data_IF_728948636426
#
_entry.id   IF_728948636426
#
_cell.length_a   1.000
_cell.length_b   1.000
_cell.length_c   1.000
_cell.angle_alpha   90.00
_cell.angle_beta   90.00
_cell.angle_gamma   90.00
#
_symmetry.space_group_name_H-M   'P 1'
#
loop_
_entity.id
_entity.type
_entity.pdbx_description
1 polymer ?
#
# COMPACT_ATOMS: atom_id res chain seq x y z
N UNK A 1 -4.43 -4.52 -32.87
CA UNK A 1 -3.86 -3.55 -33.50
C UNK A 1 -5.37 -3.30 -34.03
N UNK A 2 -4.84 -1.21 -33.82
CA UNK A 2 -5.61 -0.45 -34.37
C UNK A 2 -7.00 -0.22 -34.17
N UNK A 3 -8.02 0.66 -33.81
CA UNK A 3 -7.17 2.21 -34.03
C UNK A 3 -8.33 3.33 -33.19
N UNK A 4 -7.73 4.36 -32.97
CA UNK A 4 -8.78 5.88 -32.72
C UNK A 4 -9.24 6.13 -33.57
N UNK A 5 -10.66 6.42 -33.70
CA UNK A 5 -10.77 7.99 -34.47
C UNK A 5 -12.00 8.81 -33.65
N UNK A 6 -11.61 9.73 -33.62
CA UNK A 6 -12.74 10.84 -33.11
C UNK A 6 -13.16 11.46 -33.67
N UNK A 7 -14.49 12.27 -33.76
CA UNK A 7 -15.32 12.94 -33.56
C UNK A 7 -16.69 13.18 -32.68
N UNK A 8 -16.90 14.59 -32.78
CA UNK A 8 -17.60 15.44 -31.58
C UNK A 8 -18.80 15.38 -32.07
N UNK A 9 -19.91 15.41 -31.21
CA UNK A 9 -21.54 16.73 -31.53
C UNK A 9 -21.65 16.49 -30.01
N UNK A 10 -21.63 18.43 -30.19
CA UNK A 10 -22.13 18.77 -28.82
C UNK A 10 -24.20 18.67 -29.29
N UNK A 11 -24.39 19.11 -27.32
CA UNK A 11 -26.00 19.63 -27.58
C UNK A 11 -26.19 19.67 -26.00
N UNK A 12 -26.03 21.06 -25.81
CA UNK A 12 -26.45 21.28 -24.70
C UNK A 12 -27.77 20.76 -24.20
N UNK A 13 -28.42 20.91 -23.10
CA UNK A 13 -29.28 20.67 -22.29
C UNK A 13 -29.42 20.87 -21.03
N UNK A 14 -29.43 22.35 -20.78
CA UNK A 14 -29.40 22.77 -19.11
C UNK A 14 -30.81 22.32 -18.29
N UNK A 15 -30.44 21.65 -17.51
CA UNK A 15 -31.54 21.07 -16.21
C UNK A 15 -30.30 21.48 -15.12
N UNK A 16 -30.81 22.86 -14.49
CA UNK A 16 -30.46 23.04 -13.16
C UNK A 16 -31.16 22.66 -11.88
N UNK A 17 -29.84 21.49 -11.89
CA UNK A 17 -30.17 21.07 -10.31
C UNK A 17 -29.31 21.18 -9.51
N UNK A 18 -29.74 22.59 -8.49
CA UNK A 18 -28.89 23.02 -7.71
C UNK A 18 -28.53 22.04 -6.80
N UNK A 19 -26.93 21.87 -6.53
CA UNK A 19 -27.06 20.70 -5.53
C UNK A 19 -26.13 21.61 -4.63
N UNK A 20 -27.07 21.55 -3.24
CA UNK A 20 -26.66 22.05 -2.13
C UNK A 20 -24.95 22.07 -1.10
N UNK A 21 -24.49 20.76 -1.84
CA UNK A 21 -23.40 20.98 -1.16
C UNK A 21 -22.30 20.68 -2.32
N UNK A 22 -21.85 21.34 -3.29
CA UNK A 22 -20.55 21.59 -4.29
C UNK A 22 -19.58 21.32 -3.87
N UNK A 23 -18.60 20.46 -3.68
CA UNK A 23 -17.18 20.44 -3.11
C UNK A 23 -16.67 19.97 -4.50
N UNK A 24 -16.23 21.75 -4.92
CA UNK A 24 -15.43 21.89 -6.13
C UNK A 24 -13.61 21.66 -5.34
N UNK A 25 -13.19 20.80 -5.69
CA UNK A 25 -11.69 20.78 -5.77
C UNK A 25 -11.12 21.18 -6.30
N UNK A 26 -10.28 22.19 -6.54
CA UNK A 26 -9.79 23.06 -7.57
C UNK A 26 -7.97 22.35 -6.83
N UNK A 27 -7.20 21.84 -7.29
CA UNK A 27 -5.98 21.49 -6.79
C UNK A 27 -4.60 22.45 -7.52
N UNK A 28 -3.88 22.65 -6.66
CA UNK A 28 -3.01 23.45 -6.63
C UNK A 28 -3.08 25.33 -6.25
N UNK A 29 -2.76 25.23 -4.88
CA UNK A 29 -2.20 26.77 -4.37
C UNK A 29 -1.40 26.29 -3.06
N UNK A 30 -0.24 26.97 -2.91
CA UNK A 30 0.48 26.57 -1.80
C UNK A 30 -0.04 26.65 -0.11
N UNK A 31 0.40 25.40 0.32
CA UNK A 31 0.30 25.37 1.62
C UNK A 31 0.85 26.66 2.34
N UNK A 32 -0.22 27.73 2.99
CA UNK A 32 0.55 28.40 4.15
C UNK A 32 -0.17 27.62 5.00
N UNK A 33 0.05 27.71 6.10
CA UNK A 33 -0.42 27.09 7.40
C UNK A 33 -1.05 28.06 8.04
N UNK A 34 -2.33 28.08 7.91
CA UNK A 34 -3.47 29.07 8.51
C UNK A 34 -4.55 28.11 8.90
N UNK A 35 -4.25 27.42 10.18
CA UNK A 35 -4.59 26.85 10.94
C UNK A 35 -5.76 27.55 11.57
N UNK A 36 -6.84 28.14 11.27
CA UNK A 36 -7.40 29.43 11.62
C UNK A 36 -8.84 29.98 11.07
N UNK A 37 -9.77 28.36 10.51
CA UNK A 37 -10.69 28.68 9.73
C UNK A 37 -12.44 27.88 10.87
N UNK A 38 -11.83 27.16 11.52
CA UNK A 38 -12.98 26.99 12.81
C UNK A 38 -13.27 27.75 14.05
N UNK A 39 -12.42 29.28 14.10
CA UNK A 39 -12.93 29.80 15.26
C UNK A 39 -14.34 30.08 15.57
N UNK A 40 -14.94 28.72 16.32
CA UNK A 40 -16.54 29.62 17.10
C UNK A 40 -15.64 29.94 18.34
N UNK A 41 -16.09 31.23 18.39
CA UNK A 41 -16.00 32.20 19.50
C UNK A 41 -16.48 31.43 21.01
N UNK A 42 -15.39 30.58 21.55
CA UNK A 42 -15.51 29.70 22.27
C UNK A 42 -15.18 30.81 23.83
N UNK A 43 -15.29 32.40 23.58
CA UNK A 43 -14.81 33.21 24.18
C UNK A 43 -15.55 33.67 25.36
N UNK A 44 -17.02 32.91 25.10
CA UNK A 44 -18.05 33.07 26.16
C UNK A 44 -18.29 32.02 27.18
N UNK A 45 -17.92 30.81 27.37
CA UNK A 45 -18.46 30.15 28.44
C UNK A 45 -17.84 30.42 29.39
N UNK A 46 -18.23 30.28 31.13
CA UNK A 46 -17.31 30.25 32.24
C UNK A 46 -17.70 29.46 32.63
N UNK A 47 -16.99 28.93 33.93
CA UNK A 47 -17.37 27.94 35.14
C UNK A 47 -18.13 28.75 36.07
N UNK A 48 -18.39 28.02 36.97
CA UNK A 48 -18.92 28.37 38.51
C UNK A 48 -18.13 29.26 39.28
N UNK A 49 -16.92 29.71 38.70
CA UNK A 49 -15.91 30.58 39.74
C UNK A 49 -16.35 31.98 38.84
N UNK A 50 -16.80 31.86 37.84
CA UNK A 50 -16.82 33.29 36.79
C UNK A 50 -15.69 33.73 35.96
N UNK A 51 -15.04 32.77 36.03
CA UNK A 51 -13.55 32.36 35.33
C UNK A 51 -13.96 32.09 34.14
N UNK A 52 -13.07 32.35 32.69
CA UNK A 52 -13.71 31.57 31.73
C UNK A 52 -12.91 29.88 31.88
N UNK A 53 -14.11 29.28 31.24
CA UNK A 53 -13.79 27.91 30.91
C UNK A 53 -12.51 27.65 30.15
N UNK A 54 -11.52 27.39 29.84
CA UNK A 54 -10.91 27.11 28.56
C UNK A 54 -11.60 25.24 27.77
N UNK A 55 -11.65 25.59 26.45
CA UNK A 55 -11.59 24.21 26.03
C UNK A 55 -10.63 23.87 25.65
N UNK A 56 -10.54 22.08 26.06
CA UNK A 56 -9.92 21.16 26.08
C UNK A 56 -10.01 20.11 25.32
N UNK A 57 -9.17 19.04 24.85
CA UNK A 57 -9.79 18.15 23.94
C UNK A 57 -9.04 16.92 25.03
N UNK A 58 -10.35 15.91 25.30
CA UNK A 58 -10.25 14.68 26.04
C UNK A 58 -9.16 13.25 25.18
N UNK A 59 -8.59 12.93 25.56
CA UNK A 59 -7.06 12.76 25.17
C UNK A 59 -7.24 11.27 25.97
N UNK A 60 -8.28 10.31 25.96
CA UNK A 60 -8.34 9.45 26.57
C UNK A 60 -8.35 7.65 25.88
N UNK A 61 -7.21 6.95 25.68
CA UNK A 61 -7.53 5.97 25.14
C UNK A 61 -8.06 4.91 25.36
N UNK A 62 -9.02 4.28 24.86
CA UNK A 62 -10.25 3.06 25.38
C UNK A 62 -11.30 3.55 25.45
N UNK A 63 -11.82 5.10 25.76
CA UNK A 63 -13.12 5.46 25.50
C UNK A 63 -13.85 6.08 24.02
N UNK A 64 -15.05 6.24 23.90
CA UNK A 64 -15.89 6.63 23.40
C UNK A 64 -15.70 7.69 22.97
N UNK A 65 -15.25 8.49 23.42
CA UNK A 65 -14.95 10.15 23.28
C UNK A 65 -13.22 11.07 22.82
N UNK A 66 -12.68 9.90 22.56
CA UNK A 66 -11.12 10.45 22.44
C UNK A 66 -11.29 11.63 21.01
N UNK A 67 -10.31 12.45 21.34
CA UNK A 67 -10.58 14.03 20.69
C UNK A 67 -12.01 14.90 20.68
N UNK A 68 -12.58 14.71 21.46
CA UNK A 68 -13.57 15.37 22.18
C UNK A 68 -13.21 16.41 22.81
N UNK A 69 -13.82 17.38 22.27
CA UNK A 69 -13.68 18.77 22.73
C UNK A 69 -14.61 19.04 24.41
N UNK A 70 -14.43 20.00 25.65
CA UNK A 70 -15.19 19.92 26.67
C UNK A 70 -13.48 21.48 26.98
N UNK A 71 -15.30 22.37 28.06
CA UNK A 71 -14.84 23.15 28.86
C UNK A 71 -14.43 22.93 30.24
N UNK A 72 -13.41 23.02 30.86
CA UNK A 72 -13.33 22.54 32.82
C UNK A 72 -13.05 24.19 32.80
N UNK A 73 -13.06 23.91 34.76
CA UNK A 73 -12.75 24.77 34.98
C UNK A 73 -11.23 25.90 34.78
N UNK A 74 -10.56 26.74 35.08
CA UNK A 74 -9.27 27.38 34.41
C UNK A 74 -8.66 26.79 36.00
N UNK A 75 -9.18 26.37 37.07
CA UNK A 75 -8.59 25.89 38.36
C UNK A 75 -8.55 24.91 38.49
N UNK A 76 -8.82 24.09 37.71
CA UNK A 76 -8.71 22.38 37.71
C UNK A 76 -8.10 21.74 39.07
N UNK A 77 -6.78 22.28 38.24
CA UNK A 77 -5.24 21.79 39.37
C UNK A 77 -5.10 22.18 41.00
N UNK A 78 -6.29 23.33 41.07
CA UNK A 78 -6.19 23.67 42.11
C UNK A 78 -7.56 22.55 43.13
N UNK A 79 -7.35 22.17 44.12
CA UNK A 79 -8.55 21.04 44.75
C UNK A 79 -9.42 21.99 45.55
N UNK A 80 -8.71 23.43 46.41
CA UNK A 80 -9.21 23.90 46.75
C UNK A 80 -10.04 25.14 46.72
N UNK A 81 -9.83 25.76 45.34
CA UNK A 81 -10.03 26.93 44.48
C UNK A 81 -11.29 26.08 43.03
N UNK A 82 -10.93 25.30 42.82
CA UNK A 82 -11.68 24.20 41.49
C UNK A 82 -13.49 24.22 42.20
N UNK A 83 -14.14 24.66 40.93
CA UNK A 83 -15.52 24.12 40.97
C UNK A 83 -15.96 22.81 40.31
N UNK A 84 -15.27 22.12 39.68
CA UNK A 84 -16.09 21.05 39.14
C UNK A 84 -16.93 21.23 38.06
N UNK A 85 -16.41 22.33 37.03
CA UNK A 85 -17.59 22.52 35.92
C UNK A 85 -16.77 21.91 34.94
N UNK A 86 -18.09 21.59 34.18
CA UNK A 86 -17.35 20.05 33.14
C UNK A 86 -18.69 20.73 32.35
N UNK A 87 -18.58 21.05 30.93
CA UNK A 87 -19.51 20.76 30.03
C UNK A 87 -18.85 20.24 28.15
N UNK A 88 -19.40 19.46 27.57
CA UNK A 88 -18.96 19.06 26.39
C UNK A 88 -19.25 20.10 25.56
N UNK A 89 -17.67 20.29 24.63
CA UNK A 89 -17.85 21.45 23.48
C UNK A 89 -18.70 20.90 22.33
N UNK A 90 -18.59 19.75 21.84
CA UNK A 90 -18.76 18.90 20.84
C UNK A 90 -20.56 18.15 21.04
N UNK A 91 -21.20 18.20 19.82
CA UNK A 91 -22.51 17.68 20.44
C UNK A 91 -21.88 16.51 20.36
N UNK A 92 -23.15 15.52 21.21
CA UNK A 92 -22.90 13.71 21.05
C UNK A 92 -22.92 13.23 19.93
N UNK A 93 -22.78 12.06 19.34
CA UNK A 93 -22.64 11.74 18.27
C UNK A 93 -24.07 10.96 17.84
N UNK A 94 -25.13 11.50 16.69
CA UNK A 94 -26.02 10.87 16.57
C UNK A 94 -25.65 9.09 16.90
N UNK A 95 -27.11 8.44 17.34
CA UNK A 95 -26.82 6.89 17.79
C UNK A 95 -26.74 6.24 16.19
N UNK A 96 -27.10 6.93 15.04
CA UNK A 96 -26.43 6.08 13.91
C UNK A 96 -25.11 6.27 13.72
N UNK A 97 -24.60 7.12 13.63
CA UNK A 97 -23.24 7.60 14.02
C UNK A 97 -21.95 6.82 14.42
N UNK A 98 -22.54 6.01 16.00
CA UNK A 98 -21.99 5.46 16.61
C UNK A 98 -22.08 4.04 16.37
N UNK A 99 -23.08 3.66 15.80
CA UNK A 99 -23.75 2.29 15.60
C UNK A 99 -22.61 1.94 13.87
N UNK A 100 -22.65 2.74 13.41
CA UNK A 100 -21.74 2.67 11.71
C UNK A 100 -19.70 2.97 12.56
N UNK A 101 -19.38 3.93 13.40
CA UNK A 101 -17.73 3.84 13.89
C UNK A 101 -17.92 2.69 14.55
N UNK A 102 -18.55 1.73 15.23
CA UNK A 102 -18.54 0.42 15.46
C UNK A 102 -18.46 -0.79 14.81
N UNK A 103 -19.41 -1.05 13.42
CA UNK A 103 -19.31 -1.57 12.44
C UNK A 103 -17.78 -1.45 11.78
N UNK A 104 -17.35 -0.12 11.63
CA UNK A 104 -16.18 0.15 10.54
C UNK A 104 -15.04 -0.19 11.26
N UNK A 105 -15.32 0.03 12.76
CA UNK A 105 -14.15 -0.41 13.83
C UNK A 105 -13.81 -2.49 13.50
N UNK A 106 -15.05 -2.84 13.52
CA UNK A 106 -15.40 -4.46 13.77
C UNK A 106 -14.92 -4.62 12.59
N UNK A 107 -14.80 -4.00 11.61
CA UNK A 107 -14.76 -4.61 9.85
C UNK A 107 -13.32 -4.34 9.90
N UNK A 108 -12.44 -3.34 10.33
CA UNK A 108 -11.01 -2.88 10.03
C UNK A 108 -10.18 -4.07 10.93
N UNK A 109 -10.75 -4.55 12.18
CA UNK A 109 -9.96 -5.60 12.64
C UNK A 109 -10.16 -6.78 12.32
N UNK A 110 -11.47 -7.52 11.23
CA UNK A 110 -11.27 -8.48 10.53
C UNK A 110 -10.43 -8.54 9.46
N UNK A 111 -10.49 -7.26 8.59
CA UNK A 111 -9.48 -7.03 7.60
C UNK A 111 -7.97 -7.16 8.27
N UNK A 112 -7.48 -7.03 9.24
CA UNK A 112 -6.25 -6.60 9.78
C UNK A 112 -5.77 -8.32 9.93
N UNK A 113 -7.09 -9.50 10.35
CA UNK A 113 -6.70 -10.71 10.51
C UNK A 113 -6.51 -10.90 8.82
N UNK A 114 -7.94 -10.76 8.29
CA UNK A 114 -7.23 -11.20 6.31
C UNK A 114 -5.57 -11.04 5.97
N UNK A 115 -5.32 -9.61 6.33
CA UNK A 115 -3.76 -9.56 5.85
C UNK A 115 -3.42 -10.33 6.61
N UNK A 116 -3.03 -10.48 7.50
CA UNK A 116 -2.01 -11.09 8.40
C UNK A 116 -2.31 -12.74 7.66
N UNK A 117 -3.07 -13.36 7.96
CA UNK A 117 -3.16 -14.64 7.43
C UNK A 117 -2.64 -14.58 5.55
N UNK A 118 -3.32 -13.30 4.94
CA UNK A 118 -2.76 -13.48 3.74
C UNK A 118 -1.20 -13.16 3.42
N UNK A 119 -0.46 -12.60 4.34
CA UNK A 119 0.72 -12.41 4.40
C UNK A 119 1.61 -13.65 4.65
N UNK A 120 0.93 -14.42 5.60
CA UNK A 120 1.95 -15.63 6.13
C UNK A 120 1.84 -16.50 5.31
N UNK A 121 0.64 -16.71 4.10
CA UNK A 121 0.48 -17.54 3.27
C UNK A 121 1.67 -17.42 1.70
N UNK A 122 1.69 -15.86 1.41
CA UNK A 122 2.67 -15.25 0.73
C UNK A 122 4.13 -15.75 1.52
N UNK A 123 4.47 -15.52 2.16
CA UNK A 123 5.73 -15.86 3.33
C UNK A 123 5.75 -17.58 2.86
N UNK A 124 4.91 -18.52 2.75
CA UNK A 124 5.00 -19.83 2.55
C UNK A 124 5.47 -20.55 1.07
N UNK A 125 4.45 -19.08 0.29
CA UNK A 125 4.24 -19.58 -1.08
C UNK A 125 6.23 -19.03 -1.45
N UNK A 126 6.56 -17.86 -0.66
CA UNK A 126 7.91 -17.48 -0.99
C UNK A 126 9.10 -18.56 -0.95
N UNK A 127 8.85 -19.15 0.26
CA UNK A 127 9.90 -20.18 1.01
C UNK A 127 9.74 -21.35 -0.15
N UNK A 128 8.85 -21.46 -0.98
CA UNK A 128 8.65 -22.72 -1.91
C UNK A 128 9.29 -22.51 -2.87
N UNK A 129 8.99 -21.16 -3.25
CA UNK A 129 9.30 -20.75 -4.89
C UNK A 129 11.18 -20.74 -4.96
N UNK A 130 11.67 -20.48 -3.26
CA UNK A 130 12.96 -20.25 -3.49
C UNK A 130 13.33 -22.00 -3.72
N UNK A 131 13.18 -22.46 -2.92
CA UNK A 131 13.32 -23.84 -2.64
C UNK A 131 13.84 -24.64 -4.59
N UNK A 132 12.01 -24.50 -4.86
CA UNK A 132 11.93 -24.69 -5.98
C UNK A 132 12.67 -24.01 -7.81
N UNK A 133 13.17 -22.99 -6.97
CA UNK A 133 14.27 -22.24 -7.72
C UNK A 133 15.22 -22.73 -7.94
N UNK A 134 16.06 -23.09 -6.89
CA UNK A 134 17.57 -23.59 -6.61
C UNK A 134 17.54 -25.12 -7.01
N UNK A 135 16.06 -25.72 -7.01
CA UNK A 135 16.43 -27.35 -7.75
C UNK A 135 16.28 -27.03 -9.15
N UNK A 136 15.43 -25.56 -9.96
CA UNK A 136 15.66 -25.97 -11.33
C UNK A 136 17.00 -25.06 -11.39
N UNK A 137 17.42 -24.52 -10.90
CA UNK A 137 19.13 -23.85 -11.19
C UNK A 137 19.84 -25.09 -10.98
N UNK A 138 19.60 -25.71 -10.19
CA UNK A 138 20.93 -27.42 -10.45
C UNK A 138 20.20 -28.30 -11.32
N UNK A 139 19.80 -28.33 -12.05
CA UNK A 139 18.91 -29.14 -12.76
C UNK A 139 19.28 -28.44 -14.15
N UNK A 140 18.86 -27.26 -14.66
CA UNK A 140 20.16 -26.01 -15.18
C UNK A 140 21.63 -26.50 -15.80
N UNK A 141 21.62 -26.92 -14.53
CA UNK A 141 23.65 -27.02 -14.30
C UNK A 141 24.00 -27.81 -15.36
N UNK A 142 22.81 -29.41 -14.65
CA UNK A 142 23.26 -30.81 -15.03
C UNK A 142 22.90 -30.65 -16.61
N UNK A 143 22.12 -30.37 -17.04
CA UNK A 143 21.41 -30.23 -18.60
C UNK A 143 22.37 -29.83 -19.49
N UNK A 144 23.12 -28.48 -18.88
CA UNK A 144 23.91 -27.81 -19.68
C UNK A 144 25.83 -28.49 -19.79
N UNK A 145 26.21 -29.33 -18.53
CA UNK A 145 26.58 -30.21 -18.63
C UNK A 145 26.66 -31.52 -19.44
N UNK A 146 25.63 -31.89 -19.52
CA UNK A 146 25.38 -33.20 -20.43
C UNK A 146 25.43 -32.55 -21.60
N UNK A 147 24.95 -31.63 -22.33
CA UNK A 147 24.81 -31.04 -23.72
C UNK A 147 26.56 -31.08 -23.98
N UNK A 148 27.17 -30.10 -23.25
CA UNK A 148 28.80 -30.24 -23.33
C UNK A 148 29.52 -31.36 -23.92
N UNK A 149 29.10 -32.33 -22.86
CA UNK A 149 29.97 -33.58 -23.02
C UNK A 149 29.78 -34.53 -24.39
N UNK A 150 27.98 -34.40 -24.45
CA UNK A 150 28.30 -34.62 -25.77
C UNK A 150 28.35 -34.56 -27.07
N UNK A 151 28.63 -33.06 -27.11
CA UNK A 151 29.36 -32.21 -28.25
C UNK A 151 30.39 -32.74 -28.51
N UNK A 152 31.88 -32.83 -27.12
CA UNK A 152 32.59 -33.24 -27.01
C UNK A 152 32.82 -34.78 -27.43
N UNK A 153 32.17 -34.98 -27.25
CA UNK A 153 31.71 -36.82 -27.90
C UNK A 153 31.89 -36.47 -29.48
N UNK A 154 30.99 -35.76 -30.28
CA UNK A 154 30.56 -35.96 -31.58
C UNK A 154 31.80 -35.31 -32.11
N UNK A 155 32.43 -33.81 -31.48
CA UNK A 155 33.35 -33.46 -32.23
C UNK A 155 35.23 -34.43 -31.84
N UNK A 156 34.96 -35.35 -31.07
CA UNK A 156 36.23 -36.12 -31.06
C UNK A 156 36.02 -37.61 -32.13
N UNK A 157 35.18 -37.58 -32.21
CA UNK A 157 34.78 -38.92 -33.28
C UNK A 157 34.58 -37.85 -34.56
N UNK A 158 34.17 -36.82 -34.28
CA UNK A 158 34.71 -35.87 -35.91
C UNK A 158 36.16 -35.79 -36.38
N UNK A 159 36.98 -35.89 -34.99
CA UNK A 159 38.29 -35.34 -35.47
C UNK A 159 39.08 -36.54 -35.89
N UNK A 160 38.51 -37.80 -35.28
CA UNK A 160 39.34 -38.70 -35.58
C UNK A 160 39.11 -39.74 -36.92
N UNK A 161 38.07 -39.41 -37.21
CA UNK A 161 37.38 -39.76 -38.75
C UNK A 161 38.15 -38.60 -39.45
N UNK A 162 38.31 -37.81 -39.39
CA UNK A 162 39.09 -36.44 -40.40
C UNK A 162 40.49 -37.13 -40.40
N UNK A 163 41.16 -37.60 -38.65
CA UNK A 163 42.69 -38.00 -39.11
C UNK A 163 42.75 -39.29 -39.93
N UNK A 164 42.08 -40.45 -39.54
CA UNK A 164 42.02 -41.69 -40.38
C UNK A 164 41.60 -41.38 -42.17
N UNK A 165 40.96 -40.36 -42.10
CA UNK A 165 40.70 -39.82 -43.93
C UNK A 165 42.24 -39.41 -44.31
N UNK A 166 42.48 -38.41 -43.70
CA UNK A 166 43.81 -38.16 -44.18
C UNK A 166 44.94 -38.74 -44.28
N UNK A 167 45.15 -39.47 -43.07
CA UNK A 167 46.31 -40.84 -43.18
C UNK A 167 45.86 -41.78 -44.55
N UNK A 168 44.59 -42.25 -44.76
CA UNK A 168 44.46 -42.78 -46.05
C UNK A 168 44.80 -41.78 -47.29
N UNK A 169 44.52 -40.74 -47.36
CA UNK A 169 45.15 -40.65 -48.58
C UNK A 169 46.93 -40.00 -49.08
N UNK A 170 47.22 -39.77 -47.49
CA UNK A 170 48.78 -39.80 -47.20
C UNK A 170 49.41 -41.23 -47.83
N UNK A 171 48.48 -42.31 -47.40
CA UNK A 171 49.05 -43.54 -48.03
C UNK A 171 49.07 -44.07 -49.47
N UNK A 172 48.23 -43.37 -50.10
CA UNK A 172 47.42 -43.22 -51.18
C UNK A 172 49.00 -42.63 -52.12
N UNK A 173 48.71 -41.43 -52.03
CA UNK A 173 50.16 -40.64 -52.65
C UNK A 173 51.47 -41.26 -52.49
N UNK A 174 51.65 -41.41 -51.57
CA UNK A 174 52.81 -42.58 -51.32
C UNK A 174 52.74 -44.01 -51.74
N UNK A 175 52.13 -44.52 -52.21
CA UNK A 175 51.87 -46.01 -53.48
C UNK A 175 52.05 -45.18 -54.41
N UNK A 176 51.52 -44.17 -55.04
CA UNK A 176 51.69 -43.68 -56.16
C UNK A 176 53.22 -43.13 -56.56
N UNK A 177 53.27 -42.90 -55.98
CA UNK A 177 55.21 -42.32 -56.19
C UNK A 177 56.42 -43.13 -55.68
N UNK A 178 56.09 -44.34 -55.71
CA UNK A 178 57.06 -45.34 -55.52
C UNK A 178 57.29 -46.46 -56.67
#
# INVERSE_FOLDING_TARGET
MNEYTFMSSSRSSSSSVRNPYGYHSNTNKQVKNTSSDFDYDFGGVKCKCDLPAPCQEAWKEGTLDPGKRFFGCSRYKDPKRRCNFFLWADPTYPERARDVIKELKFKLKMKDEELQSAKSEMNFVERKMSVLNEEVDALRTEMKEASTMLKKKEDGGCTLKKMVVYFVIVCVICALFK
#
